data_IF_857379145596
#
_entry.id   IF_857379145596
#
_cell.length_a   1.000
_cell.length_b   1.000
_cell.length_c   1.000
_cell.angle_alpha   90.00
_cell.angle_beta   90.00
_cell.angle_gamma   90.00
#
_symmetry.space_group_name_H-M   'P 1'
#
loop_
_entity.id
_entity.type
_entity.pdbx_description
1 polymer ?
#
# COMPACT_ATOMS: atom_id res chain seq x y z
N UNK A 1 1.84 38.57 -58.52
CA UNK A 1 0.01 38.25 -58.17
C UNK A 1 0.71 36.48 -58.44
N UNK A 2 1.21 35.77 -59.28
CA UNK A 2 0.92 34.54 -59.16
C UNK A 2 2.39 33.90 -58.10
N UNK A 3 3.48 34.40 -57.69
CA UNK A 3 4.18 34.51 -56.92
C UNK A 3 3.56 34.27 -55.01
N UNK A 4 2.39 35.68 -54.73
CA UNK A 4 1.84 35.63 -53.67
C UNK A 4 0.87 34.13 -53.51
N UNK A 5 0.57 33.87 -54.55
CA UNK A 5 -0.56 32.70 -54.24
C UNK A 5 -0.21 31.46 -54.21
N UNK A 6 1.02 31.22 -54.97
CA UNK A 6 2.15 29.87 -54.28
C UNK A 6 2.56 29.86 -53.28
N UNK A 7 2.78 30.85 -52.41
CA UNK A 7 3.19 31.15 -51.01
C UNK A 7 2.50 30.95 -50.12
N UNK A 8 0.92 31.04 -50.39
CA UNK A 8 -0.36 30.54 -49.77
C UNK A 8 -0.61 28.89 -49.54
N UNK A 9 -0.46 28.88 -50.94
CA UNK A 9 -1.00 27.07 -50.92
C UNK A 9 -0.07 26.08 -50.56
N UNK A 10 1.32 26.77 -50.43
CA UNK A 10 2.60 26.20 -49.81
C UNK A 10 2.29 25.79 -48.60
N UNK A 11 2.06 27.10 -47.73
CA UNK A 11 1.81 27.29 -46.39
C UNK A 11 0.78 26.76 -45.60
N UNK A 12 -0.38 26.25 -47.00
CA UNK A 12 -1.41 25.71 -46.16
C UNK A 12 -0.95 24.05 -46.21
N UNK A 13 -0.84 23.70 -47.02
CA UNK A 13 -0.10 22.28 -47.29
C UNK A 13 0.70 22.08 -46.10
N UNK A 14 1.62 22.57 -45.84
CA UNK A 14 2.49 22.26 -44.97
C UNK A 14 2.07 22.45 -44.00
N UNK A 15 1.00 23.17 -43.39
CA UNK A 15 0.01 23.22 -41.94
C UNK A 15 -1.17 21.56 -42.04
N UNK A 16 -1.15 21.44 -42.99
CA UNK A 16 -2.25 20.14 -42.97
C UNK A 16 -1.45 18.84 -42.96
N UNK A 17 -0.27 18.52 -43.59
CA UNK A 17 0.73 17.91 -43.37
C UNK A 17 1.14 18.03 -42.14
N UNK A 18 1.83 18.76 -41.35
CA UNK A 18 2.02 18.64 -39.84
C UNK A 18 0.74 18.23 -39.08
N UNK A 19 -0.64 18.84 -39.27
CA UNK A 19 -1.52 18.90 -38.45
C UNK A 19 -2.07 17.28 -38.51
N UNK A 20 -2.05 16.79 -40.08
CA UNK A 20 -2.26 15.49 -40.35
C UNK A 20 -1.48 14.21 -39.90
N UNK A 21 -0.12 14.83 -39.36
CA UNK A 21 0.78 14.05 -38.90
C UNK A 21 0.99 14.04 -37.20
N UNK A 22 0.85 15.01 -36.62
CA UNK A 22 0.54 15.22 -35.46
C UNK A 22 -0.71 14.25 -34.91
N UNK A 23 -2.01 14.66 -35.83
CA UNK A 23 -2.96 13.71 -35.52
C UNK A 23 -2.73 12.39 -35.67
N UNK A 24 -2.23 12.00 -36.74
CA UNK A 24 -1.58 10.78 -36.66
C UNK A 24 -0.69 9.48 -35.84
N UNK A 25 0.25 10.74 -35.55
CA UNK A 25 1.08 10.43 -34.08
C UNK A 25 0.34 9.89 -32.85
N UNK A 26 -0.27 11.48 -32.53
CA UNK A 26 -1.74 11.12 -31.46
C UNK A 26 -2.15 10.08 -31.68
N UNK A 27 -2.97 9.68 -32.70
CA UNK A 27 -3.63 8.48 -32.99
C UNK A 27 -2.98 7.08 -32.59
N UNK A 28 -2.04 7.11 -33.16
CA UNK A 28 -1.07 5.67 -33.23
C UNK A 28 -0.60 5.84 -31.72
N UNK A 29 0.34 6.56 -31.41
CA UNK A 29 0.31 6.65 -29.99
C UNK A 29 -0.42 6.48 -28.78
N UNK A 30 -1.54 7.11 -29.10
CA UNK A 30 -3.17 6.39 -28.30
C UNK A 30 -3.59 5.01 -28.24
N UNK A 31 -3.33 4.57 -29.79
CA UNK A 31 -3.93 3.14 -29.95
C UNK A 31 -2.85 1.71 -29.68
N UNK A 32 -1.33 2.45 -29.59
CA UNK A 32 -0.60 1.33 -29.78
C UNK A 32 -0.16 1.00 -27.93
N UNK A 33 -1.08 1.84 -27.12
CA UNK A 33 -1.11 1.31 -25.33
C UNK A 33 -2.33 0.38 -25.36
N UNK A 34 -1.80 -0.86 -25.73
CA UNK A 34 -2.94 -2.06 -25.04
C UNK A 34 -2.98 -1.77 -23.83
N UNK A 35 -3.64 -1.43 -22.91
CA UNK A 35 -3.87 -2.12 -21.63
C UNK A 35 -2.87 -3.08 -21.00
N UNK A 36 -2.76 -3.13 -19.91
CA UNK A 36 -2.07 -4.47 -19.40
C UNK A 36 -2.71 -5.19 -19.93
N UNK A 37 -3.04 -6.42 -19.96
CA UNK A 37 -3.34 -7.44 -20.09
C UNK A 37 -3.32 -8.07 -18.53
N UNK A 38 -4.80 -7.85 -17.90
CA UNK A 38 -4.95 -8.38 -16.59
C UNK A 38 -5.53 -10.30 -16.70
N UNK A 39 -4.73 -10.81 -16.16
CA UNK A 39 -4.84 -12.03 -16.26
C UNK A 39 -5.66 -12.27 -14.82
N UNK A 40 -7.44 -12.61 -14.93
CA UNK A 40 -7.96 -12.67 -14.32
C UNK A 40 -7.83 -14.33 -13.89
N UNK A 41 -7.60 -14.11 -11.99
CA UNK A 41 -7.33 -15.36 -11.43
C UNK A 41 -6.53 -16.06 -10.74
N UNK A 42 -5.99 -14.78 -9.94
CA UNK A 42 -5.07 -14.36 -8.80
C UNK A 42 -5.72 -13.94 -7.85
N UNK A 43 -6.60 -14.04 -7.26
CA UNK A 43 -7.12 -13.19 -6.20
C UNK A 43 -6.32 -12.69 -5.00
N UNK A 44 -5.00 -12.35 -4.70
CA UNK A 44 -4.86 -11.88 -3.62
C UNK A 44 -5.69 -10.99 -3.20
N UNK A 45 -6.18 -10.53 -1.69
CA UNK A 45 -7.34 -9.69 -1.31
C UNK A 45 -6.19 -9.09 -0.56
N UNK A 46 -4.81 -9.07 -0.30
CA UNK A 46 -4.39 -8.36 0.28
C UNK A 46 -3.54 -6.84 -0.93
N UNK A 47 -3.60 -7.18 -1.80
CA UNK A 47 -2.58 -6.69 -2.86
C UNK A 47 -3.48 -5.39 -3.41
N UNK A 48 -4.62 -4.85 -2.97
CA UNK A 48 -5.23 -3.78 -3.27
C UNK A 48 -4.58 -2.24 -1.82
N UNK A 49 -4.93 -3.30 -0.60
CA UNK A 49 -4.54 -2.24 0.22
C UNK A 49 -3.30 -1.97 0.51
N UNK A 50 -3.07 -0.92 1.43
CA UNK A 50 -1.93 -0.44 1.65
C UNK A 50 -1.37 -1.44 2.33
N UNK A 51 -0.02 -2.08 2.32
CA UNK A 51 0.52 -2.70 2.87
C UNK A 51 1.35 -2.75 4.30
N UNK A 52 1.74 -1.68 4.73
CA UNK A 52 2.33 -1.79 6.15
C UNK A 52 1.23 -1.00 6.99
N UNK A 53 0.48 -0.65 7.25
CA UNK A 53 -0.39 -0.22 8.23
C UNK A 53 -1.75 -0.69 7.98
N UNK A 54 -2.69 -1.36 8.78
CA UNK A 54 -3.88 -1.69 8.27
C UNK A 54 -4.74 -1.53 9.34
N UNK A 55 -5.39 -0.07 9.58
CA UNK A 55 -6.34 0.08 10.45
C UNK A 55 -7.71 -0.67 10.53
N UNK A 56 -7.74 -1.08 9.20
CA UNK A 56 -9.08 -1.69 8.91
C UNK A 56 -8.66 -2.85 7.58
N UNK A 57 -9.83 -4.29 8.45
CA UNK A 57 -9.81 -5.03 7.60
C UNK A 57 -11.09 -5.88 6.93
N UNK A 58 -11.05 -6.07 5.63
CA UNK A 58 -12.31 -6.55 5.43
C UNK A 58 -12.61 -8.33 5.91
N UNK A 59 -13.57 -8.61 6.25
CA UNK A 59 -14.14 -9.92 6.60
C UNK A 59 -15.34 -10.27 6.90
N UNK A 60 -15.84 -11.54 7.00
CA UNK A 60 -17.28 -12.05 6.92
C UNK A 60 -18.29 -10.86 6.84
N UNK A 61 -18.41 -10.46 5.26
CA UNK A 61 -18.87 -9.31 4.88
C UNK A 61 -19.27 -7.99 5.23
N UNK A 62 -18.16 -7.32 6.43
CA UNK A 62 -18.38 -6.33 6.84
C UNK A 62 -17.07 -6.02 6.98
N UNK A 63 -16.15 -4.92 7.89
CA UNK A 63 -15.16 -4.47 8.19
C UNK A 63 -14.42 -4.61 9.36
N UNK A 64 -13.45 -4.92 10.39
CA UNK A 64 -12.80 -4.73 11.58
C UNK A 64 -11.99 -3.22 11.17
N UNK A 65 -11.96 -2.56 11.97
CA UNK A 65 -11.07 -1.94 12.57
C UNK A 65 -11.10 -1.19 13.89
N UNK A 66 -10.03 -0.59 13.79
CA UNK A 66 -8.96 -0.08 15.18
C UNK A 66 -9.10 1.05 15.43
N UNK A 67 -9.83 1.97 16.40
CA UNK A 67 -10.27 3.64 16.76
C UNK A 67 -10.00 3.94 18.28
N UNK A 68 -9.80 4.64 18.35
CA UNK A 68 -9.45 5.90 19.39
C UNK A 68 -11.13 6.00 20.09
N UNK A 69 -10.99 5.91 21.51
CA UNK A 69 -12.24 5.97 21.42
C UNK A 69 -12.19 7.19 22.92
N UNK A 70 -13.33 8.14 23.13
CA UNK A 70 -13.01 9.25 23.95
C UNK A 70 -12.30 8.90 25.68
N UNK A 71 -12.42 7.75 26.11
CA UNK A 71 -11.48 7.57 26.78
C UNK A 71 -10.09 7.38 26.83
N UNK A 72 -9.96 7.12 25.49
CA UNK A 72 -7.88 7.52 25.30
C UNK A 72 -7.78 6.01 24.87
N UNK A 73 -8.55 5.04 24.99
CA UNK A 73 -8.14 3.46 24.77
C UNK A 73 -8.71 3.02 23.26
N UNK A 74 -7.60 2.21 22.66
CA UNK A 74 -8.07 1.36 21.31
C UNK A 74 -9.14 0.59 21.95
N UNK A 75 -10.21 0.31 20.68
CA UNK A 75 -11.13 -0.67 20.78
C UNK A 75 -11.17 -1.21 19.15
N UNK A 76 -11.23 -2.65 19.28
CA UNK A 76 -11.26 -3.51 17.69
C UNK A 76 -13.02 -3.35 17.72
N UNK A 77 -13.10 -2.78 16.58
CA UNK A 77 -14.86 -2.82 15.90
C UNK A 77 -15.00 -3.66 14.75
N UNK A 78 -16.63 -4.06 14.55
CA UNK A 78 -17.03 -4.38 13.53
C UNK A 78 -18.54 -3.81 12.95
N UNK A 79 -18.09 -3.15 11.34
CA UNK A 79 -19.20 -2.66 10.84
C UNK A 79 -19.46 -2.97 9.62
N UNK A 80 -20.95 -3.19 9.36
CA UNK A 80 -21.27 -3.31 7.72
C UNK A 80 -21.57 -2.08 6.97
N UNK A 81 -20.64 -0.80 7.26
CA UNK A 81 -20.48 0.35 6.57
C UNK A 81 -22.04 0.65 6.11
N UNK A 82 -23.05 0.53 5.67
CA UNK A 82 -23.85 1.31 4.95
C UNK A 82 -24.87 1.87 6.06
N UNK A 83 -25.43 1.55 6.88
CA UNK A 83 -26.44 1.40 7.79
C UNK A 83 -26.02 1.00 9.37
N UNK A 84 -25.09 1.10 9.55
CA UNK A 84 -24.72 0.25 11.10
C UNK A 84 -23.48 1.30 12.05
N UNK A 85 -23.89 1.86 12.85
CA UNK A 85 -22.41 2.04 13.99
C UNK A 85 -21.83 1.00 13.69
N UNK A 86 -20.70 1.18 14.27
CA UNK A 86 -19.30 0.20 14.79
C UNK A 86 -19.86 -0.77 16.00
N UNK A 87 -19.74 -2.05 15.89
CA UNK A 87 -19.96 -2.36 17.12
C UNK A 87 -18.88 -2.59 17.84
N UNK A 88 -18.34 -2.57 19.12
CA UNK A 88 -17.09 -2.76 19.70
C UNK A 88 -17.25 -4.77 19.83
N UNK A 89 -15.95 -4.91 19.21
CA UNK A 89 -16.06 -6.28 18.98
C UNK A 89 -15.82 -7.44 20.25
N UNK A 90 -16.19 -7.77 21.06
CA UNK A 90 -15.83 -8.83 22.60
C UNK A 90 -17.84 -8.85 22.61
N UNK A 91 -17.44 -10.82 22.60
CA UNK A 91 -18.37 -11.58 23.02
C UNK A 91 -18.65 -11.81 24.61
N UNK A 92 -17.88 -11.06 25.38
CA UNK A 92 -17.80 -11.35 26.78
C UNK A 92 -19.72 -10.97 27.30
N UNK A 93 -20.29 -11.65 28.07
CA UNK A 93 -21.52 -10.75 28.34
C UNK A 93 -21.50 -10.21 29.43
N UNK A 94 -22.16 -8.86 29.46
CA UNK A 94 -22.50 -7.62 30.14
C UNK A 94 -20.97 -7.06 29.95
N UNK A 95 -19.82 -7.14 29.01
CA UNK A 95 -18.86 -6.19 29.45
C UNK A 95 -18.86 -5.20 28.92
N UNK A 96 -18.16 -3.78 29.94
CA UNK A 96 -18.38 -2.72 29.72
C UNK A 96 -17.61 -2.00 28.52
N UNK A 97 -17.00 -2.90 28.44
CA UNK A 97 -15.44 -2.52 27.01
C UNK A 97 -14.59 -1.31 27.85
N UNK A 98 -14.32 -1.31 28.94
CA UNK A 98 -13.72 -0.46 29.01
C UNK A 98 -12.08 -0.39 30.45
N UNK A 99 -12.27 -1.92 30.30
CA UNK A 99 -10.68 -2.44 31.09
C UNK A 99 -9.70 -3.42 30.25
N UNK A 100 -8.63 -3.67 30.43
CA UNK A 100 -8.04 -4.33 29.34
C UNK A 100 -8.12 -6.05 29.50
N UNK A 101 -9.42 -6.24 30.50
CA UNK A 101 -10.06 -7.37 30.47
C UNK A 101 -10.74 -7.98 29.18
N UNK A 102 -11.24 -6.81 28.99
CA UNK A 102 -11.70 -6.53 27.68
C UNK A 102 -11.10 -7.40 26.18
N UNK A 103 -11.83 -7.90 25.65
CA UNK A 103 -10.54 -9.16 24.55
C UNK A 103 -10.69 -7.74 22.98
N UNK A 104 -11.69 -6.50 23.34
CA UNK A 104 -11.79 -5.70 22.16
C UNK A 104 -10.71 -4.58 22.46
N UNK A 105 -10.29 -4.30 23.52
CA UNK A 105 -8.99 -2.98 24.11
C UNK A 105 -8.04 -3.65 23.71
N UNK A 106 -7.53 -3.17 22.74
CA UNK A 106 -5.89 -3.17 22.63
C UNK A 106 -5.26 -1.69 23.21
N UNK A 107 -4.76 -1.29 24.25
CA UNK A 107 -4.17 -0.87 24.48
C UNK A 107 -2.80 -0.35 23.84
N UNK A 108 -2.67 0.80 23.74
CA UNK A 108 -1.82 1.28 22.88
C UNK A 108 0.03 0.99 23.54
N UNK A 109 0.02 0.73 24.59
CA UNK A 109 1.15 0.42 24.92
C UNK A 109 1.81 -1.36 25.06
N UNK A 110 0.65 -2.23 24.73
CA UNK A 110 1.08 -3.80 24.71
C UNK A 110 0.46 -4.13 23.34
N UNK A 111 0.04 -3.28 22.83
CA UNK A 111 -0.75 -3.29 21.38
C UNK A 111 0.13 -2.31 20.14
N UNK A 112 0.52 -3.09 19.20
CA UNK A 112 0.89 -2.23 18.07
C UNK A 112 -0.13 -1.77 17.05
N UNK A 113 0.08 -0.14 17.23
CA UNK A 113 -1.23 0.64 16.93
C UNK A 113 -1.35 1.06 15.18
N UNK A 114 -2.87 0.50 14.71
CA UNK A 114 -3.10 0.98 13.11
C UNK A 114 -3.23 -0.01 12.77
N UNK A 115 -2.56 -2.09 13.47
CA UNK A 115 -2.70 -3.11 12.29
C UNK A 115 -3.79 -4.23 13.20
N UNK A 116 -4.33 -4.15 11.94
CA UNK A 116 -5.38 -5.08 12.44
C UNK A 116 -5.96 -6.20 10.93
N UNK A 117 -5.46 -7.38 11.05
CA UNK A 117 -5.57 -8.36 9.84
C UNK A 117 -6.72 -9.18 9.41
N UNK A 118 -7.26 -9.90 8.88
CA UNK A 118 -8.63 -10.92 8.74
C UNK A 118 -7.70 -11.67 7.89
N UNK A 119 -8.27 -13.06 8.02
CA UNK A 119 -7.67 -14.37 7.65
C UNK A 119 -8.36 -15.52 8.08
N UNK A 120 -9.09 -16.22 7.59
CA UNK A 120 -9.33 -17.67 7.35
C UNK A 120 -10.27 -17.31 9.03
N UNK A 121 -10.81 -16.83 8.78
CA UNK A 121 -12.00 -15.94 10.06
C UNK A 121 -11.45 -15.69 11.73
N UNK A 122 -10.50 -15.33 11.25
CA UNK A 122 -9.35 -15.09 12.18
C UNK A 122 -8.72 -13.82 12.11
N UNK A 123 -9.03 -12.92 13.33
CA UNK A 123 -8.31 -11.26 13.03
C UNK A 123 -6.65 -11.51 13.95
N UNK A 124 -5.62 -11.17 12.97
CA UNK A 124 -4.16 -10.84 13.64
C UNK A 124 -4.23 -9.67 14.08
N UNK A 125 -3.30 -9.42 15.19
CA UNK A 125 -2.55 -8.20 15.61
C UNK A 125 -1.46 -8.40 16.29
N UNK A 126 -1.03 -7.44 16.58
CA UNK A 126 0.50 -7.49 16.84
C UNK A 126 0.60 -6.92 18.49
N UNK A 127 1.00 -7.93 19.43
CA UNK A 127 0.91 -7.86 20.89
C UNK A 127 2.11 -7.61 21.54
N UNK A 128 2.37 -6.11 21.87
CA UNK A 128 3.79 -6.23 22.60
C UNK A 128 4.12 -6.57 23.91
N UNK A 129 5.05 -7.79 23.73
CA UNK A 129 5.32 -7.90 25.63
C UNK A 129 6.83 -8.08 26.19
N UNK A 130 7.33 -7.56 27.16
CA UNK A 130 8.53 -7.53 27.54
C UNK A 130 9.83 -6.83 26.70
N UNK A 131 9.68 -6.56 25.88
CA UNK A 131 10.23 -6.10 24.37
C UNK A 131 9.98 -7.23 23.07
N UNK A 132 9.33 -7.94 23.38
CA UNK A 132 9.02 -8.76 21.83
C UNK A 132 7.55 -8.34 21.85
N UNK A 133 7.53 -8.73 19.95
CA UNK A 133 6.49 -8.77 19.33
C UNK A 133 5.65 -10.35 19.14
N UNK A 134 4.56 -10.15 19.85
CA UNK A 134 3.67 -11.63 19.70
C UNK A 134 2.71 -11.67 18.34
N UNK A 135 2.81 -12.64 17.77
CA UNK A 135 1.54 -12.67 16.81
C UNK A 135 -0.12 -12.96 17.56
N UNK A 136 -0.60 -12.39 17.78
CA UNK A 136 -2.00 -12.16 18.88
C UNK A 136 -3.30 -12.34 17.67
N UNK A 137 -4.07 -13.46 17.54
CA UNK A 137 -4.80 -14.05 17.12
C UNK A 137 -6.23 -13.87 17.93
N UNK A 138 -7.12 -13.09 17.39
CA UNK A 138 -8.54 -13.17 17.54
C UNK A 138 -9.58 -14.05 17.13
N UNK A 139 -10.59 -14.28 17.84
CA UNK A 139 -11.75 -14.89 17.02
C UNK A 139 -12.57 -13.80 16.63
N UNK A 140 -12.70 -14.06 14.97
CA UNK A 140 -13.88 -12.71 14.63
C UNK A 140 -15.18 -12.45 15.25
N UNK A 141 -15.47 -13.42 15.65
CA UNK A 141 -16.82 -12.99 16.76
C UNK A 141 -16.36 -12.53 18.01
N UNK A 142 -14.85 -12.18 18.68
CA UNK A 142 -14.33 -11.37 19.47
C UNK A 142 -14.51 -12.61 20.93
N UNK A 143 -14.76 -13.78 20.61
CA UNK A 143 -15.22 -14.91 21.73
C UNK A 143 -13.26 -15.32 22.64
N UNK A 144 -12.45 -14.98 21.71
CA UNK A 144 -11.24 -15.32 22.06
C UNK A 144 -10.02 -14.68 21.37
N UNK A 145 -8.97 -14.28 22.54
CA UNK A 145 -7.58 -13.74 22.58
C UNK A 145 -6.67 -14.51 22.85
N UNK A 146 -5.61 -14.37 21.42
CA UNK A 146 -3.93 -15.48 22.14
C UNK A 146 -2.97 -15.06 21.77
N UNK A 147 -2.21 -14.73 22.43
CA UNK A 147 -0.89 -14.90 21.85
C UNK A 147 -0.36 -16.17 20.83
N UNK A 148 -0.05 -16.31 19.98
CA UNK A 148 0.21 -17.70 19.19
C UNK A 148 1.88 -17.84 19.32
N UNK A 149 2.59 -16.95 18.28
CA UNK A 149 4.22 -16.96 18.66
C UNK A 149 4.91 -15.64 18.91
N UNK A 150 6.10 -15.66 19.25
CA UNK A 150 7.02 -14.45 19.04
C UNK A 150 7.68 -14.53 18.06
N UNK A 151 7.86 -13.17 17.42
CA UNK A 151 8.19 -12.72 16.10
C UNK A 151 9.53 -12.35 16.38
N UNK A 152 9.89 -10.96 16.89
CA UNK A 152 11.04 -10.12 16.69
C UNK A 152 11.40 -9.34 17.71
N UNK A 153 12.00 -9.09 18.14
CA UNK A 153 12.69 -7.91 19.41
C UNK A 153 12.24 -6.66 18.96
N UNK A 154 11.49 -5.49 19.81
CA UNK A 154 10.56 -4.95 19.55
C UNK A 154 11.31 -3.20 19.73
N UNK A 155 11.54 -2.58 19.42
CA UNK A 155 11.51 -1.31 20.13
C UNK A 155 10.86 -0.50 19.99
N UNK A 156 10.92 1.16 20.25
CA UNK A 156 9.58 2.25 20.23
C UNK A 156 9.10 2.50 18.78
N UNK A 157 10.10 1.77 17.94
CA UNK A 157 9.95 2.41 16.59
C UNK A 157 9.45 1.44 15.64
N UNK A 158 9.75 -0.30 15.92
CA UNK A 158 9.65 -1.28 15.45
C UNK A 158 8.01 -1.10 14.99
N UNK A 159 7.60 -1.65 13.84
CA UNK A 159 6.38 -1.67 13.01
C UNK A 159 6.29 -3.16 12.34
N UNK A 160 5.63 -4.21 12.97
CA UNK A 160 5.44 -5.48 12.50
C UNK A 160 4.38 -5.70 11.41
N UNK A 161 4.63 -6.33 10.33
CA UNK A 161 3.14 -6.00 8.75
C UNK A 161 3.58 -7.50 8.32
N UNK A 162 2.48 -8.01 8.39
CA UNK A 162 2.04 -9.50 7.81
C UNK A 162 1.40 -9.29 6.85
N UNK A 163 2.14 -10.54 5.94
CA UNK A 163 1.18 -11.19 4.42
C UNK A 163 1.01 -12.41 4.51
N UNK A 164 -0.34 -12.91 3.84
CA UNK A 164 -1.37 -14.02 4.18
C UNK A 164 -0.99 -14.72 3.11
N UNK A 165 -0.40 -15.86 3.20
CA UNK A 165 -0.33 -16.70 1.60
C UNK A 165 -0.59 -18.39 2.10
N UNK A 166 -1.92 -18.78 2.28
CA UNK A 166 -1.98 -20.20 2.39
C UNK A 166 -2.46 -20.83 3.24
N UNK A 167 -1.68 -21.75 3.78
CA UNK A 167 -1.44 -21.20 5.34
C UNK A 167 -0.36 -21.30 6.42
N UNK A 168 0.34 -20.00 5.32
CA UNK A 168 1.70 -19.45 6.41
C UNK A 168 1.14 -17.91 6.32
N UNK A 169 1.48 -17.40 6.93
CA UNK A 169 1.74 -15.57 7.44
C UNK A 169 3.62 -15.68 7.26
N UNK A 170 3.89 -14.23 6.77
CA UNK A 170 4.85 -14.22 6.27
C UNK A 170 4.70 -12.39 7.37
N UNK A 171 5.66 -12.40 7.92
CA UNK A 171 6.02 -11.45 9.10
C UNK A 171 7.34 -10.35 8.94
N UNK A 172 7.32 -9.19 9.27
CA UNK A 172 8.48 -8.56 8.64
C UNK A 172 8.62 -7.12 9.40
N UNK A 173 9.55 -6.60 9.90
CA UNK A 173 9.69 -4.95 10.59
C UNK A 173 9.65 -4.07 9.59
N UNK A 174 8.51 -3.77 8.85
CA UNK A 174 8.27 -2.39 7.77
C UNK A 174 9.51 -1.46 8.62
N UNK A 175 9.51 -0.68 9.21
CA UNK A 175 10.24 0.14 10.14
C UNK A 175 11.54 0.09 10.09
N UNK A 176 11.58 -1.09 11.29
CA UNK A 176 13.06 -1.03 11.80
C UNK A 176 14.05 -0.23 12.25
N UNK A 177 15.28 -0.36 11.67
CA UNK A 177 16.09 0.73 12.00
C UNK A 177 16.45 1.54 10.74
N UNK A 178 15.38 2.01 10.06
CA UNK A 178 15.30 2.36 8.63
C UNK A 178 15.73 4.07 8.98
N UNK A 179 16.65 4.48 8.05
CA UNK A 179 17.54 6.02 8.24
C UNK A 179 19.09 5.67 9.53
N UNK A 180 19.14 4.21 9.99
CA UNK A 180 20.20 4.68 11.09
C UNK A 180 21.79 4.56 9.84
N UNK A 181 22.53 4.86 10.84
CA UNK A 181 23.90 4.87 10.34
C UNK A 181 24.97 3.57 10.27
N UNK A 182 24.07 2.52 11.03
CA UNK A 182 24.67 1.07 11.54
C UNK A 182 23.71 -0.14 10.57
N UNK A 183 25.02 -1.11 10.53
CA UNK A 183 24.50 -1.93 9.59
C UNK A 183 23.27 -2.87 10.56
N UNK A 184 22.01 -3.25 10.19
CA UNK A 184 20.80 -3.90 10.83
C UNK A 184 20.35 -4.93 9.55
N UNK A 185 20.16 -6.20 10.46
CA UNK A 185 20.22 -7.43 9.63
C UNK A 185 18.48 -7.01 9.48
N UNK A 186 17.54 -7.13 8.88
CA UNK A 186 15.99 -7.10 8.46
C UNK A 186 15.70 -8.59 7.76
N UNK A 187 14.66 -9.40 8.57
CA UNK A 187 14.67 -10.55 8.34
C UNK A 187 13.26 -10.80 7.72
N UNK A 188 12.38 -11.59 7.10
CA UNK A 188 11.38 -12.15 6.78
C UNK A 188 10.96 -13.79 7.27
N UNK A 189 9.94 -13.40 8.38
CA UNK A 189 9.60 -14.70 9.18
C UNK A 189 8.48 -15.33 8.65
N UNK A 190 8.88 -16.72 8.43
CA UNK A 190 7.28 -17.55 8.06
C UNK A 190 6.75 -18.06 8.96
N UNK A 191 5.84 -18.04 9.78
CA UNK A 191 4.43 -18.73 10.50
C UNK A 191 3.44 -19.93 9.85
N UNK A 192 4.06 -21.06 10.23
CA UNK A 192 2.77 -22.01 9.79
C UNK A 192 1.24 -21.94 10.84
N UNK A 193 -0.02 -21.78 10.26
CA UNK A 193 -1.13 -21.51 10.73
C UNK A 193 -1.37 -22.66 11.62
N UNK A 194 -1.09 -24.01 10.89
CA UNK A 194 -1.41 -24.97 11.77
C UNK A 194 -0.88 -25.46 13.30
N UNK A 195 0.31 -24.63 13.22
CA UNK A 195 1.19 -25.23 14.56
C UNK A 195 2.01 -23.86 14.80
N UNK A 196 1.58 -22.83 14.51
CA UNK A 196 2.33 -21.63 14.55
C UNK A 196 4.12 -21.66 14.94
N UNK A 197 4.41 -21.97 14.05
CA UNK A 197 6.12 -22.81 14.23
C UNK A 197 6.73 -21.83 13.37
N UNK A 198 7.39 -20.76 13.56
CA UNK A 198 8.29 -19.94 13.42
C UNK A 198 9.80 -20.39 12.09
N UNK A 199 10.09 -19.51 11.50
CA UNK A 199 11.03 -19.97 10.96
C UNK A 199 11.61 -18.67 9.88
N UNK A 200 13.24 -18.40 9.88
CA UNK A 200 13.57 -17.26 8.69
C UNK A 200 13.72 -17.70 7.62
N UNK A 201 12.89 -16.90 6.39
CA UNK A 201 12.65 -17.23 5.41
C UNK A 201 13.89 -16.54 3.98
N UNK A 202 14.36 -15.34 4.79
CA UNK A 202 14.47 -14.27 4.12
C UNK A 202 15.44 -13.65 4.81
N UNK A 203 16.92 -13.38 4.89
CA UNK A 203 17.37 -12.17 5.63
C UNK A 203 18.09 -10.78 4.74
N UNK A 204 18.41 -9.84 4.89
CA UNK A 204 19.17 -8.99 4.41
C UNK A 204 19.89 -7.77 5.33
N UNK A 205 21.10 -7.82 4.98
CA UNK A 205 22.13 -6.94 5.98
C UNK A 205 22.36 -5.88 5.51
N UNK A 206 21.98 -4.59 5.65
CA UNK A 206 22.10 -3.29 5.39
C UNK A 206 22.29 -2.01 6.05
N UNK A 207 22.88 -1.00 5.92
CA UNK A 207 23.20 0.60 6.60
C UNK A 207 21.61 0.71 6.36
N UNK A 208 21.04 1.11 7.64
CA UNK A 208 19.70 1.60 8.03
C UNK A 208 18.78 0.67 6.88
N UNK A 209 18.97 -0.17 7.12
CA UNK A 209 18.48 -1.73 5.84
C UNK A 209 16.70 -1.49 6.33
N UNK A 210 15.64 -1.57 5.24
CA UNK A 210 14.23 -2.06 5.88
C UNK A 210 13.90 -2.95 4.98
N UNK A 211 12.96 -3.82 5.65
CA UNK A 211 11.59 -4.42 4.49
C UNK A 211 10.37 -3.70 4.40
N UNK A 212 10.07 -3.26 2.89
CA UNK A 212 8.66 -2.59 3.23
C UNK A 212 7.85 -2.97 1.99
N UNK A 213 6.33 -2.30 1.62
CA UNK A 213 5.78 -2.93 1.14
C UNK A 213 5.43 -4.03 0.51
N UNK A 214 5.53 -5.36 1.61
CA UNK A 214 5.07 -6.83 1.08
C UNK A 214 3.86 -7.30 0.78
N UNK A 215 3.88 -7.76 -0.41
CA UNK A 215 2.33 -8.44 -1.33
C UNK A 215 2.53 -9.61 -1.95
N UNK A 216 1.39 -10.37 -1.90
CA UNK A 216 1.21 -11.23 -2.09
C UNK A 216 0.69 -11.80 -3.24
N UNK A 217 1.38 -12.11 -4.44
CA UNK A 217 1.25 -12.53 -5.73
C UNK A 217 1.67 -13.44 -6.53
N UNK A 218 0.38 -14.32 -6.25
CA UNK A 218 0.53 -15.64 -7.18
C UNK A 218 2.01 -16.80 -6.63
N UNK A 219 2.44 -17.06 -6.93
CA UNK A 219 3.77 -17.54 -6.28
C UNK A 219 4.45 -17.23 -5.44
N UNK A 220 4.40 -15.87 -5.29
CA UNK A 220 5.94 -14.84 -4.62
C UNK A 220 5.09 -14.50 -4.31
N UNK A 221 6.28 -13.92 -2.34
CA UNK A 221 6.05 -12.85 -1.77
C UNK A 221 6.98 -12.02 -2.43
N UNK A 222 6.58 -10.74 -3.03
CA UNK A 222 7.00 -9.58 -3.25
C UNK A 222 7.24 -8.59 -2.12
N UNK A 223 8.75 -8.06 -2.15
CA UNK A 223 8.74 -6.54 -1.51
C UNK A 223 9.82 -5.71 -2.24
N UNK A 224 10.10 -4.74 -1.36
CA UNK A 224 10.85 -4.07 -1.26
C UNK A 224 12.35 -4.14 -0.29
N UNK A 225 13.51 -3.93 -0.53
CA UNK A 225 13.92 -3.96 0.28
C UNK A 225 15.24 -2.49 0.32
N UNK A 226 14.79 -1.59 1.31
CA UNK A 226 15.57 -0.27 1.22
C UNK A 226 16.61 -0.32 2.39
N UNK A 227 17.85 0.02 1.62
CA UNK A 227 18.54 0.72 2.59
C UNK A 227 19.44 2.35 2.63
N UNK A 228 19.79 2.70 2.97
CA UNK A 228 20.55 4.13 3.06
C UNK A 228 22.01 4.49 2.63
N UNK A 229 22.01 5.01 1.25
CA UNK A 229 23.56 4.97 0.70
C UNK A 229 24.10 6.62 1.40
N UNK A 230 25.40 6.70 0.90
CA UNK A 230 25.99 8.05 0.91
C UNK A 230 26.40 7.96 -0.42
N UNK A 231 25.78 9.40 -1.25
CA UNK A 231 25.84 9.78 -2.31
C UNK A 231 27.32 10.90 -1.99
N UNK A 232 28.36 10.18 -2.54
CA UNK A 232 29.87 10.69 -2.43
C UNK A 232 29.77 11.60 -3.05
N UNK A 233 29.40 12.59 -4.33
CA UNK A 233 29.71 13.76 -4.97
C UNK A 233 28.61 14.72 -3.95
N UNK A 234 27.41 14.64 -3.98
CA UNK A 234 26.44 15.19 -2.77
C UNK A 234 26.89 15.58 -1.61
N UNK A 235 27.48 14.31 -0.96
CA UNK A 235 27.65 14.05 0.52
C UNK A 235 25.99 13.98 1.15
N UNK A 236 25.06 13.95 0.44
CA UNK A 236 23.95 13.79 0.91
C UNK A 236 23.25 11.53 0.82
N UNK A 237 22.37 11.52 1.39
CA UNK A 237 22.09 10.18 2.31
C UNK A 237 21.07 10.12 0.98
N UNK A 238 20.46 8.77 0.78
CA UNK A 238 19.51 8.84 -0.58
C UNK A 238 19.13 7.50 -0.01
N UNK A 239 17.65 7.09 -0.14
CA UNK A 239 17.30 5.38 0.17
C UNK A 239 17.42 5.41 -1.54
N UNK A 240 18.02 3.54 -1.04
CA UNK A 240 18.01 2.58 -2.63
C UNK A 240 16.94 1.56 -1.61
N UNK A 241 15.81 1.95 -3.10
CA UNK A 241 14.86 1.15 -2.95
C UNK A 241 14.97 -0.05 -4.07
N UNK A 242 14.54 -1.20 -3.82
CA UNK A 242 14.82 -2.36 -4.98
C UNK A 242 13.73 -3.53 -4.53
N UNK A 243 13.20 -4.09 -5.25
CA UNK A 243 12.20 -4.75 -5.15
C UNK A 243 12.90 -6.61 -5.76
N UNK A 244 12.43 -7.39 -4.36
CA UNK A 244 12.61 -8.08 -4.68
C UNK A 244 11.30 -9.52 -4.63
N UNK A 245 11.14 -10.62 -4.79
CA UNK A 245 10.48 -11.33 -4.80
C UNK A 245 11.00 -12.55 -4.07
N UNK A 246 10.38 -13.37 -3.34
CA UNK A 246 10.67 -14.84 -2.33
C UNK A 246 9.65 -15.81 -3.36
N UNK A 247 9.56 -16.73 -3.86
CA UNK A 247 9.55 -18.11 -4.45
C UNK A 247 9.01 -19.08 -3.25
N UNK A 248 7.56 -19.21 -3.07
CA UNK A 248 7.26 -20.27 -1.96
C UNK A 248 7.17 -21.37 -2.58
N UNK A 249 7.59 -22.10 -3.88
CA UNK A 249 7.81 -23.25 -4.09
C UNK A 249 9.49 -23.43 -3.66
N UNK A 250 10.12 -22.72 -4.29
CA UNK A 250 11.60 -23.06 -4.07
C UNK A 250 12.21 -22.91 -2.88
N UNK A 251 12.04 -21.53 -2.25
CA UNK A 251 12.28 -20.70 -1.09
C UNK A 251 13.63 -19.80 -1.44
N UNK A 252 13.74 -19.36 -2.53
CA UNK A 252 14.65 -18.14 -3.38
C UNK A 252 14.16 -17.06 -3.10
N UNK A 253 14.67 -16.14 -2.97
CA UNK A 253 14.57 -14.69 -3.16
C UNK A 253 15.93 -14.24 -4.13
N UNK A 254 14.90 -13.25 -5.07
CA UNK A 254 15.88 -12.46 -6.15
C UNK A 254 14.83 -11.04 -6.71
N UNK A 255 15.79 -10.44 -6.99
CA UNK A 255 15.38 -9.22 -7.58
C UNK A 255 15.25 -9.55 -8.45
N UNK A 256 13.90 -8.48 -8.55
CA UNK A 256 12.82 -8.40 -9.78
C UNK A 256 13.82 -7.97 -10.99
N UNK A 257 13.86 -6.49 -11.02
CA UNK A 257 14.18 -5.37 -11.79
C UNK A 257 15.69 -5.14 -11.10
N UNK A 258 16.33 -4.34 -12.14
CA UNK A 258 17.40 -3.16 -11.51
C UNK A 258 17.14 -1.78 -11.64
N UNK A 259 16.09 -1.67 -10.91
CA UNK A 259 15.41 -0.20 -10.72
C UNK A 259 15.18 -0.12 -9.62
N UNK A 260 15.10 1.55 -9.36
CA UNK A 260 14.53 1.81 -8.20
C UNK A 260 12.99 2.01 -8.22
N UNK A 261 12.56 1.28 -6.99
CA UNK A 261 11.21 1.32 -6.79
C UNK A 261 10.32 1.78 -5.27
N UNK A 262 9.92 2.53 -5.46
CA UNK A 262 9.69 3.17 -4.53
C UNK A 262 7.91 2.79 -3.92
N UNK A 263 7.34 2.27 -4.38
CA UNK A 263 6.04 1.10 -4.61
C UNK A 263 5.61 0.62 -5.56
N UNK A 264 4.70 -0.34 -5.58
CA UNK A 264 5.10 -1.03 -6.63
C UNK A 264 3.23 -1.91 -6.61
N UNK A 265 2.90 -2.64 -7.58
CA UNK A 265 1.41 -3.45 -8.59
C UNK A 265 1.63 -4.35 -8.99
N UNK A 266 1.43 -5.62 -8.41
CA UNK A 266 2.02 -6.75 -10.05
C UNK A 266 0.33 -7.26 -10.34
N UNK A 267 -0.11 -7.34 -11.59
CA UNK A 267 -0.80 -7.82 -12.16
C UNK A 267 -0.49 -8.89 -13.39
N UNK A 268 -0.60 -10.05 -13.28
CA UNK A 268 -0.08 -11.32 -13.60
C UNK A 268 1.30 -11.03 -14.35
N UNK A 269 1.34 -10.86 -15.63
CA UNK A 269 2.85 -10.70 -16.38
C UNK A 269 3.21 -9.03 -16.07
N UNK A 270 2.53 -8.66 -15.64
CA UNK A 270 2.89 -6.96 -15.15
C UNK A 270 2.85 -6.00 -14.14
N UNK A 271 4.44 -5.90 -13.94
CA UNK A 271 4.37 -4.69 -13.18
C UNK A 271 4.58 -3.53 -13.27
N UNK A 272 3.61 -2.64 -12.01
CA UNK A 272 2.92 -1.23 -11.96
C UNK A 272 4.15 -1.01 -11.25
N UNK A 273 5.08 -0.08 -11.10
CA UNK A 273 5.92 0.43 -10.19
C UNK A 273 5.97 1.92 -10.31
N UNK A 274 6.43 2.61 -9.43
CA UNK A 274 6.76 4.13 -8.87
C UNK A 274 8.33 4.08 -8.89
N UNK A 275 9.30 5.12 -9.47
CA UNK A 275 10.44 5.01 -9.63
C UNK A 275 10.43 6.93 -8.67
N UNK A 276 11.05 7.31 -7.85
CA UNK A 276 10.84 8.61 -7.27
C UNK A 276 11.66 9.64 -8.00
N UNK A 277 10.74 10.47 -8.21
CA UNK A 277 10.95 11.79 -8.91
C UNK A 277 11.43 11.81 -10.74
N UNK A 278 11.00 10.16 -11.21
CA UNK A 278 10.87 10.24 -12.46
C UNK A 278 9.42 9.99 -12.63
N UNK A 279 8.72 8.84 -12.15
CA UNK A 279 7.39 8.67 -12.69
C UNK A 279 6.99 6.81 -12.44
N UNK A 280 5.29 6.90 -13.34
CA UNK A 280 4.96 5.30 -12.96
C UNK A 280 5.12 4.64 -14.31
N UNK A 281 5.50 3.51 -14.03
CA UNK A 281 6.39 2.63 -15.11
C UNK A 281 5.19 1.65 -15.22
N UNK A 282 5.04 0.76 -16.50
CA UNK A 282 4.57 -0.80 -17.22
C UNK A 282 5.80 -0.86 -16.90
N UNK A 283 6.26 -2.03 -16.52
CA UNK A 283 7.60 -3.37 -16.76
C UNK A 283 6.52 -4.61 -17.38
N UNK A 284 6.49 -5.39 -18.48
CA UNK A 284 6.30 -6.40 -18.62
C UNK A 284 7.30 -7.87 -18.35
N UNK A 285 6.71 -8.62 -17.58
CA UNK A 285 8.19 -9.59 -17.36
C UNK A 285 8.16 -10.63 -18.68
N UNK A 286 7.68 -10.78 -19.69
CA UNK A 286 8.00 -12.08 -20.75
C UNK A 286 8.34 -10.90 -22.00
N UNK A 287 8.68 -9.78 -21.70
CA UNK A 287 9.11 -8.78 -23.22
C UNK A 287 10.74 -8.38 -22.39
N UNK A 288 10.33 -8.14 -21.35
CA UNK A 288 11.24 -7.28 -20.38
C UNK A 288 11.74 -5.74 -21.00
N UNK A 289 9.68 -5.55 -21.63
CA UNK A 289 9.97 -4.14 -21.83
C UNK A 289 9.62 -3.29 -21.16
N UNK A 290 9.64 -1.76 -20.90
CA UNK A 290 9.29 -0.65 -19.79
C UNK A 290 8.95 0.41 -20.58
N UNK A 291 7.85 1.23 -20.12
CA UNK A 291 6.84 2.10 -20.58
C UNK A 291 6.62 3.03 -19.26
N UNK A 292 7.44 4.23 -19.68
CA UNK A 292 6.91 5.55 -18.57
C UNK A 292 5.42 6.14 -18.83
N UNK A 293 4.43 5.59 -18.26
CA UNK A 293 2.91 5.76 -18.33
C UNK A 293 2.39 7.21 -17.39
N UNK A 294 3.30 7.48 -16.30
CA UNK A 294 2.70 8.92 -15.86
C UNK A 294 3.66 9.24 -15.59
N UNK A 295 4.25 10.88 -15.98
CA UNK A 295 5.40 11.39 -16.08
C UNK A 295 5.32 11.99 -14.16
N UNK A 296 6.21 11.65 -13.53
CA UNK A 296 6.49 12.35 -11.63
C UNK A 296 6.80 14.30 -12.30
N UNK A 297 5.54 14.82 -11.20
CA UNK A 297 5.82 16.19 -11.01
C UNK A 297 5.89 16.61 -9.49
N UNK A 298 6.13 17.37 -9.44
CA UNK A 298 6.18 17.90 -7.87
C UNK A 298 5.41 17.44 -6.71
N UNK A 299 4.07 17.40 -7.51
CA UNK A 299 2.73 17.27 -6.62
C UNK A 299 2.43 15.58 -6.74
N UNK A 300 3.62 14.91 -7.55
CA UNK A 300 3.26 13.45 -7.37
C UNK A 300 4.72 12.99 -6.87
N UNK A 301 4.46 12.46 -6.06
CA UNK A 301 5.50 11.86 -4.54
C UNK A 301 4.23 10.86 -4.37
N UNK A 302 4.83 9.62 -4.86
CA UNK A 302 4.09 8.55 -4.74
C UNK A 302 4.41 7.63 -3.57
N UNK A 303 3.47 7.59 -2.43
CA UNK A 303 3.75 6.69 -0.78
C UNK A 303 2.95 5.32 -1.34
N UNK A 304 2.03 5.20 -2.26
CA UNK A 304 1.05 4.04 -2.18
C UNK A 304 0.66 3.79 -3.56
N UNK A 305 0.86 2.52 -4.14
CA UNK A 305 -0.23 2.36 -5.39
C UNK A 305 -1.26 1.25 -5.25
N UNK A 306 -2.52 1.02 -5.44
CA UNK A 306 -3.48 0.14 -5.73
C UNK A 306 -3.87 0.11 -6.78
N UNK A 307 -4.68 -1.00 -6.88
CA UNK A 307 -5.41 -1.66 -8.38
C UNK A 307 -6.68 -2.24 -8.01
N UNK A 308 -7.52 -2.06 -8.23
CA UNK A 308 -9.12 -2.64 -7.35
C UNK A 308 -10.20 -3.56 -8.96
N UNK A 309 -9.42 -3.49 -10.21
CA UNK A 309 -10.10 -4.26 -11.37
C UNK A 309 -10.43 -3.33 -12.30
N UNK A 310 -10.52 -2.31 -12.10
CA UNK A 310 -10.98 -1.10 -12.63
C UNK A 310 -10.21 0.02 -12.79
N UNK A 311 -9.64 0.60 -11.45
CA UNK A 311 -8.96 1.77 -11.82
C UNK A 311 -7.41 1.50 -10.87
N UNK A 312 -6.70 2.35 -11.06
CA UNK A 312 -5.20 2.38 -10.80
C UNK A 312 -5.77 3.71 -9.23
N UNK A 313 -4.62 3.42 -8.54
CA UNK A 313 -5.03 4.86 -7.36
C UNK A 313 -3.95 5.05 -6.80
N UNK A 314 -3.11 6.22 -7.00
CA UNK A 314 -1.91 6.89 -6.46
C UNK A 314 -2.04 7.89 -5.73
N UNK A 315 -1.40 7.09 -4.11
CA UNK A 315 -1.61 8.44 -2.87
C UNK A 315 -0.25 9.01 -3.42
N UNK A 316 -0.29 10.06 -3.25
CA UNK A 316 1.41 10.95 -3.27
C UNK A 316 1.44 11.51 -2.04
N UNK A 317 1.46 11.15 -0.90
CA UNK A 317 2.08 10.75 0.59
C UNK A 317 1.57 11.70 1.12
N UNK A 318 1.60 13.21 -0.02
CA UNK A 318 1.07 14.49 1.35
C UNK A 318 2.61 15.24 1.83
N UNK A 319 3.51 14.91 1.50
CA UNK A 319 4.90 15.06 2.03
C UNK A 319 5.15 16.95 1.89
N UNK A 320 5.03 16.84 3.60
CA UNK A 320 5.48 18.65 3.32
C UNK A 320 6.38 18.14 4.68
N UNK A 321 7.93 19.51 4.87
CA UNK A 321 8.35 19.28 6.56
C UNK A 321 7.98 19.09 7.66
N UNK A 322 7.80 18.16 8.01
CA UNK A 322 7.23 18.28 9.55
C UNK A 322 7.25 19.26 10.49
N UNK A 323 8.43 20.37 10.40
CA UNK A 323 8.70 21.53 11.05
C UNK A 323 8.15 23.06 10.01
N UNK A 324 7.57 22.44 8.74
CA UNK A 324 7.23 23.68 8.13
C UNK A 324 5.64 23.42 7.94
N UNK A 325 4.25 24.03 8.45
CA UNK A 325 3.14 23.79 7.94
C UNK A 325 2.75 24.55 6.44
N UNK A 326 4.12 25.16 6.44
CA UNK A 326 3.30 26.46 4.53
C UNK A 326 4.08 25.40 3.62
N UNK A 327 4.70 24.16 4.17
CA UNK A 327 5.03 23.76 3.21
C UNK A 327 4.80 22.35 3.01
N UNK A 328 3.53 22.18 3.91
CA UNK A 328 2.89 20.81 3.18
C UNK A 328 2.13 20.96 1.77
N UNK A 329 2.04 19.65 1.45
CA UNK A 329 1.28 19.35 0.16
C UNK A 329 0.12 18.76 0.51
N UNK A 330 -0.97 19.17 0.01
CA UNK A 330 -1.79 18.31 0.49
C UNK A 330 -1.99 16.80 0.15
N UNK A 331 -2.53 16.24 0.72
CA UNK A 331 -2.90 14.36 0.29
C UNK A 331 -3.80 14.55 -1.03
N UNK A 332 -3.46 13.78 -1.84
CA UNK A 332 -4.36 13.46 -2.82
C UNK A 332 -4.11 12.30 -3.36
N UNK A 333 -5.49 11.31 -3.62
CA UNK A 333 -5.38 9.93 -4.65
C UNK A 333 -5.66 10.64 -5.78
N UNK A 334 -4.65 10.37 -6.68
CA UNK A 334 -5.07 10.31 -8.23
C UNK A 334 -5.65 8.76 -9.01
N UNK A 335 -6.15 8.99 -9.55
CA UNK A 335 -7.89 7.93 -9.68
C UNK A 335 -7.53 7.48 -10.99
N UNK A 336 -6.75 6.88 -11.98
CA UNK A 336 -6.21 6.49 -13.13
C UNK A 336 -7.24 5.42 -13.93
N UNK A 337 -7.54 5.03 -15.15
CA UNK A 337 -8.04 4.11 -16.25
C UNK A 337 -7.02 3.44 -16.36
N UNK A 338 -6.88 2.61 -16.81
CA UNK A 338 -6.73 1.31 -17.47
C UNK A 338 -5.45 1.94 -17.96
N UNK A 339 -5.57 2.50 -19.15
CA UNK A 339 -4.98 3.65 -20.27
C UNK A 339 -4.03 4.59 -19.41
N UNK A 340 -4.11 4.81 -18.28
CA UNK A 340 -3.43 5.80 -17.23
C UNK A 340 -3.86 7.06 -17.55
N UNK A 341 -5.34 7.21 -17.44
CA UNK A 341 -5.79 8.59 -18.16
C UNK A 341 -5.65 8.83 -16.92
N UNK A 342 -5.55 10.10 -16.65
CA UNK A 342 -6.07 10.75 -15.00
C UNK A 342 -7.86 11.00 -15.08
N UNK A 343 -8.50 10.44 -14.07
CA UNK A 343 -9.97 10.03 -14.37
C UNK A 343 -10.57 11.24 -13.29
N UNK A 344 -9.45 11.31 -11.90
CA UNK A 344 -10.01 12.41 -10.87
C UNK A 344 -8.93 12.29 -9.88
N UNK A 345 -8.99 13.62 -9.41
CA UNK A 345 -7.97 13.81 -7.87
C UNK A 345 -9.16 13.93 -7.14
N UNK A 346 -8.73 12.97 -5.94
CA UNK A 346 -9.40 12.88 -4.62
C UNK A 346 -8.96 13.51 -3.67
N UNK A 347 -8.96 14.70 -3.05
CA UNK A 347 -8.48 15.16 -1.84
C UNK A 347 -9.15 14.59 -0.91
N UNK A 348 -7.92 14.13 -0.30
CA UNK A 348 -8.43 13.34 1.20
C UNK A 348 -8.00 14.68 2.53
N UNK A 349 -7.60 15.54 1.97
CA UNK A 349 -8.26 16.94 3.02
C UNK A 349 -6.82 16.73 4.65
N UNK A 350 -6.97 18.46 4.56
CA UNK A 350 -5.94 18.58 5.49
C UNK A 350 -5.44 17.50 6.78
N UNK A 351 -6.60 16.82 7.27
CA UNK A 351 -6.40 15.80 8.92
C UNK A 351 -6.08 14.48 8.35
N UNK A 352 -5.65 14.11 6.65
CA UNK A 352 -5.53 12.95 6.47
C UNK A 352 -4.42 12.21 6.98
N UNK A 353 -3.83 11.16 7.57
CA UNK A 353 -3.01 10.41 7.91
C UNK A 353 -2.51 9.39 7.38
N UNK A 354 -3.16 8.83 6.53
CA UNK A 354 -2.93 7.57 5.91
C UNK A 354 -4.01 7.27 4.79
N UNK A 355 -3.83 6.91 3.95
CA UNK A 355 -4.50 6.04 2.75
C UNK A 355 -4.46 4.71 2.90
N UNK A 356 -5.59 4.15 2.70
CA UNK A 356 -5.61 2.24 3.29
C UNK A 356 -6.33 1.67 1.68
N UNK A 357 -6.83 2.29 0.65
CA UNK A 357 -6.90 2.11 -0.78
C UNK A 357 -8.50 0.74 -0.40
N UNK A 358 -8.60 0.15 0.40
CA UNK A 358 -9.42 -0.80 0.33
C UNK A 358 -9.58 -2.34 -0.52
N UNK A 359 -11.08 -2.55 -1.07
CA UNK A 359 -11.36 -3.47 -1.27
C UNK A 359 -12.12 -3.11 -2.41
N UNK A 360 -12.94 -3.84 -3.47
CA UNK A 360 -13.31 -3.85 -4.69
C UNK A 360 -14.86 -2.47 -4.33
N UNK A 361 -15.33 -2.52 -2.86
CA UNK A 361 -16.23 -1.98 -3.10
C UNK A 361 -16.13 -0.47 -2.52
N UNK A 362 -15.15 -0.31 -1.56
CA UNK A 362 -14.85 1.25 -1.25
C UNK A 362 -13.18 1.56 -0.82
N UNK A 363 -13.17 2.45 -1.11
CA UNK A 363 -11.69 3.40 -0.67
C UNK A 363 -12.01 3.73 0.72
N UNK A 364 -10.37 3.74 1.56
CA UNK A 364 -10.28 4.30 3.01
C UNK A 364 -9.33 4.97 3.04
N UNK A 365 -10.09 5.93 4.05
CA UNK A 365 -8.47 6.92 4.20
C UNK A 365 -8.64 6.87 5.56
N UNK A 366 -7.33 7.30 6.68
CA UNK A 366 -7.09 7.52 8.39
C UNK A 366 -7.12 9.47 8.24
N UNK A 367 -8.15 9.34 8.45
CA UNK A 367 -8.39 11.10 9.37
C UNK A 367 -7.63 11.03 10.82
N UNK A 368 -7.55 11.85 11.43
CA UNK A 368 -7.06 12.40 13.09
C UNK A 368 -7.93 11.30 13.58
N UNK A 369 -8.80 11.35 13.86
CA UNK A 369 -9.98 10.33 15.02
C UNK A 369 -10.50 9.32 14.39
N UNK A 370 -10.80 9.13 12.77
CA UNK A 370 -11.80 8.71 12.12
C UNK A 370 -11.17 8.11 11.39
N UNK A 371 -12.06 7.01 10.63
CA UNK A 371 -11.70 6.20 9.17
C UNK A 371 -13.18 6.69 8.60
N UNK A 372 -12.59 7.14 7.41
CA UNK A 372 -13.67 8.11 6.34
C UNK A 372 -13.14 6.85 5.01
N UNK A 373 -14.86 6.96 4.50
CA UNK A 373 -14.60 6.68 2.98
C UNK A 373 -15.62 6.93 1.81
N UNK A 374 -15.02 6.12 0.66
CA UNK A 374 -15.82 6.92 -0.69
C UNK A 374 -16.06 5.04 -1.21
N UNK A 375 -17.40 5.24 -1.54
CA UNK A 375 -17.70 4.03 -2.11
C UNK A 375 -17.50 3.89 -3.52
N UNK A 376 -16.84 2.90 -4.51
CA UNK A 376 -16.23 2.70 -5.46
C UNK A 376 -16.91 2.88 -6.90
N UNK A 377 -17.77 2.68 -6.68
CA UNK A 377 -18.96 2.86 -7.51
C UNK A 377 -19.71 4.41 -7.91
N UNK A 378 -18.96 5.47 -6.94
CA UNK A 378 -19.36 6.22 -6.55
C UNK A 378 -18.05 7.74 -6.73
N UNK A 379 -16.76 6.27 -6.73
CA UNK A 379 -15.66 7.16 -7.55
C UNK A 379 -15.23 8.20 -7.66
N UNK A 380 -15.95 8.73 -9.29
CA UNK A 380 -16.21 9.83 -10.25
C UNK A 380 -16.38 11.05 -9.41
N UNK A 381 -17.59 10.82 -8.05
CA UNK A 381 -18.24 11.91 -7.85
C UNK A 381 -18.47 12.26 -6.52
N UNK A 382 -18.40 11.28 -5.73
CA UNK A 382 -18.22 10.51 -4.00
C UNK A 382 -17.23 11.34 -3.46
N UNK A 383 -18.28 11.52 -2.27
CA UNK A 383 -17.25 12.26 -1.45
C UNK A 383 -16.97 11.16 -0.19
N UNK A 384 -16.17 12.04 0.95
CA UNK A 384 -16.19 11.09 2.39
C UNK A 384 -16.94 11.26 3.15
N UNK A 385 -17.06 9.89 3.51
CA UNK A 385 -18.20 9.34 4.53
C UNK A 385 -17.35 9.12 5.86
N UNK A 386 -18.07 9.79 7.05
CA UNK A 386 -17.12 8.84 8.04
C UNK A 386 -17.69 7.54 8.04
N UNK A 387 -16.53 6.47 8.85
CA UNK A 387 -17.24 5.71 9.52
C UNK A 387 -18.02 5.47 10.52
N UNK A 388 -18.53 5.03 11.31
CA UNK A 388 -19.74 5.22 12.45
C UNK A 388 -19.33 4.10 13.30
#
# INVERSE_FOLDING_TARGET
MKKKKIAVITGIVAAVVILGGIATYVYVFKNNHSAPEIKDGVTDTQSSWNTDTHHIAAGNGGYYYTQYDADGKIRLYYTQVENENGVVLCALPECTHKTDACRAVLSGEAYQFGTVYYYKDFLYVIHKKEGMGYLCKIASDGSGREDVCALFAMDKFSSVSLVFHENDIYAYDSVGNAGGSENHVQEIKKISIGDYAVSTVYEYSGVGAAITGARDFGGYLYFIVMEYRLDMDSKTHYADERLYRYDYGNGIAEKVIDKQVSDYFVLGDTLVYFESGTGLYVYDFKTQKETLEVQADKNILVAGISYDGQYFYLDNAGMGSLTDAASRIERVIYVYDRSFNLIREIDCGKDCTGVYFGDEKYLFIKQLDAICYIKKEDILNGEWVQLK
#
